data_IF_079847156483
#
_entry.id   IF_079847156483
#
_cell.length_a   1.000
_cell.length_b   1.000
_cell.length_c   1.000
_cell.angle_alpha   90.00
_cell.angle_beta   90.00
_cell.angle_gamma   90.00
#
_symmetry.space_group_name_H-M   'P 1'
#
loop_
_entity.id
_entity.type
_entity.pdbx_description
1 polymer ?
#
# COMPACT_ATOMS: atom_id res chain seq x y z
N UNK A 1 41.80 2.76 17.10
CA UNK A 1 41.79 1.93 17.92
C UNK A 1 41.24 0.21 17.11
N UNK A 2 42.60 -0.51 16.58
CA UNK A 2 42.22 -1.83 16.19
C UNK A 2 41.79 -2.71 17.09
N UNK A 3 40.71 -3.08 17.32
CA UNK A 3 39.86 -4.17 18.05
C UNK A 3 40.47 -5.43 17.87
N UNK A 4 41.87 -5.77 18.80
CA UNK A 4 42.48 -7.20 18.20
C UNK A 4 41.76 -8.36 18.84
N UNK A 5 40.73 -7.82 19.85
CA UNK A 5 40.12 -8.93 19.87
C UNK A 5 38.90 -9.77 19.06
N UNK A 6 38.84 -10.85 18.31
CA UNK A 6 37.92 -11.21 16.82
C UNK A 6 36.48 -11.26 17.83
N UNK A 7 36.08 -11.80 18.57
CA UNK A 7 34.83 -11.45 19.09
C UNK A 7 34.03 -10.62 19.34
N UNK A 8 34.96 -9.33 20.04
CA UNK A 8 34.42 -7.97 19.99
C UNK A 8 34.37 -7.32 18.21
N UNK A 9 35.16 -8.01 17.11
CA UNK A 9 34.63 -7.66 15.98
C UNK A 9 33.66 -7.87 15.54
N UNK A 10 33.39 -9.63 15.55
CA UNK A 10 32.41 -10.33 15.16
C UNK A 10 31.10 -9.64 15.49
N UNK A 11 30.85 -9.61 17.19
CA UNK A 11 29.47 -8.45 17.46
C UNK A 11 29.26 -7.63 16.90
N UNK A 12 30.71 -6.41 16.84
CA UNK A 12 29.92 -4.98 16.25
C UNK A 12 29.42 -5.76 14.49
N UNK A 13 30.18 -6.63 13.64
CA UNK A 13 29.60 -6.49 12.51
C UNK A 13 28.05 -7.27 12.52
N UNK A 14 27.91 -8.08 13.44
CA UNK A 14 26.13 -8.54 13.65
C UNK A 14 25.29 -7.06 14.00
N UNK A 15 25.70 -6.06 14.91
CA UNK A 15 25.18 -5.55 15.24
C UNK A 15 25.50 -4.35 13.81
N UNK A 16 25.98 -4.46 13.32
CA UNK A 16 26.15 -3.29 11.65
C UNK A 16 25.15 -4.03 10.84
N UNK A 17 25.42 -5.52 11.04
CA UNK A 17 24.34 -6.04 9.90
C UNK A 17 22.72 -5.73 10.27
N UNK A 18 22.49 -5.79 11.48
CA UNK A 18 21.22 -5.25 12.12
C UNK A 18 20.98 -3.63 11.96
N UNK A 19 21.70 -2.81 11.87
CA UNK A 19 21.54 -1.38 11.52
C UNK A 19 21.29 -1.55 9.99
N UNK A 20 21.78 -2.33 9.14
CA UNK A 20 21.46 -2.25 7.85
C UNK A 20 20.14 -2.20 7.35
N UNK A 21 19.84 -3.74 7.73
CA UNK A 21 18.49 -4.45 7.73
C UNK A 21 17.59 -3.22 8.57
N UNK A 22 17.33 -2.52 9.25
CA UNK A 22 16.63 -1.75 9.83
C UNK A 22 16.26 -0.86 9.12
N UNK A 23 17.51 -0.41 8.78
CA UNK A 23 17.46 1.28 7.63
C UNK A 23 17.05 0.76 6.41
N UNK A 24 17.05 -0.89 5.79
CA UNK A 24 16.58 -0.96 4.33
C UNK A 24 15.15 -1.50 4.75
N UNK A 25 14.17 -1.48 6.33
CA UNK A 25 13.15 -1.87 6.55
C UNK A 25 12.09 -0.26 6.50
N UNK A 26 13.07 0.80 7.18
CA UNK A 26 12.77 1.54 7.27
C UNK A 26 12.52 2.01 5.93
N UNK A 27 12.61 2.10 4.88
CA UNK A 27 12.79 2.31 3.12
C UNK A 27 11.90 2.83 3.27
N UNK A 28 11.29 4.06 2.40
CA UNK A 28 10.61 4.60 2.07
C UNK A 28 9.39 3.23 1.36
N UNK A 29 8.16 3.35 1.77
CA UNK A 29 6.98 2.60 1.19
C UNK A 29 6.47 2.68 -0.65
N UNK A 30 6.62 2.30 -1.27
CA UNK A 30 6.66 2.01 -2.54
C UNK A 30 5.11 1.34 -2.91
N UNK A 31 4.37 1.50 -3.69
CA UNK A 31 2.95 0.79 -3.84
C UNK A 31 4.12 -0.14 -5.55
N UNK A 32 4.70 0.26 -6.22
CA UNK A 32 5.58 0.02 -7.27
C UNK A 32 6.52 -1.60 -6.64
N UNK A 33 6.14 -2.91 -6.69
CA UNK A 33 6.92 -4.11 -6.22
C UNK A 33 8.28 -4.39 -6.94
N UNK A 34 8.21 -4.29 -8.32
CA UNK A 34 9.69 -3.82 -9.19
C UNK A 34 10.76 -3.14 -8.70
N UNK A 35 11.77 -3.97 -8.43
CA UNK A 35 12.74 -3.19 -8.20
C UNK A 35 13.66 -2.25 -9.47
N UNK A 36 13.97 -0.97 -9.39
CA UNK A 36 14.30 -0.23 -10.78
C UNK A 36 15.79 -0.62 -10.57
N UNK A 37 16.25 -0.24 -11.81
CA UNK A 37 17.78 -0.35 -11.94
C UNK A 37 18.24 0.96 -11.54
N UNK A 38 19.49 1.31 -11.63
CA UNK A 38 20.20 2.65 -11.06
C UNK A 38 19.89 3.50 -12.96
N UNK A 39 19.64 3.53 -13.73
CA UNK A 39 19.18 4.19 -14.88
C UNK A 39 18.11 4.62 -14.43
N UNK A 40 16.98 3.30 -14.50
CA UNK A 40 15.34 3.30 -14.26
C UNK A 40 15.15 5.08 -13.11
N UNK A 41 16.05 4.53 -11.91
CA UNK A 41 15.80 5.24 -10.97
C UNK A 41 15.94 6.87 -11.28
N UNK A 42 17.49 6.95 -12.22
CA UNK A 42 17.52 8.40 -12.70
C UNK A 42 16.49 8.83 -13.46
N UNK A 43 15.81 8.24 -14.28
CA UNK A 43 14.81 8.31 -15.00
C UNK A 43 13.21 8.68 -14.25
N UNK A 44 13.14 7.68 -13.15
CA UNK A 44 11.52 8.57 -12.44
C UNK A 44 12.32 9.40 -11.59
N UNK A 45 13.06 10.04 -11.45
CA UNK A 45 13.12 11.34 -10.82
C UNK A 45 13.29 12.21 -11.78
N UNK A 46 13.94 12.28 -13.03
CA UNK A 46 13.52 13.47 -13.98
C UNK A 46 12.18 13.27 -14.45
N UNK A 47 11.53 12.32 -14.39
CA UNK A 47 9.98 12.32 -14.52
C UNK A 47 9.27 12.63 -13.61
N UNK A 48 9.52 13.06 -12.33
CA UNK A 48 8.93 13.42 -11.27
C UNK A 48 9.38 15.08 -11.75
N UNK A 49 10.31 15.25 -11.39
CA UNK A 49 10.80 16.72 -11.63
C UNK A 49 10.36 17.35 -12.51
N UNK A 50 10.12 16.60 -13.78
CA UNK A 50 9.24 17.31 -15.15
C UNK A 50 7.58 17.64 -14.46
N UNK A 51 6.56 16.24 -14.10
CA UNK A 51 5.43 16.16 -13.55
C UNK A 51 5.29 17.85 -12.69
N UNK A 52 6.10 17.57 -11.48
CA UNK A 52 6.27 18.99 -10.36
C UNK A 52 6.55 20.60 -11.04
N UNK A 53 7.56 20.13 -12.65
CA UNK A 53 7.41 21.70 -13.34
C UNK A 53 5.93 21.96 -14.19
N UNK A 54 5.19 21.18 -14.09
CA UNK A 54 4.10 21.06 -15.09
C UNK A 54 4.11 20.44 -16.74
N UNK A 55 5.23 20.21 -16.82
CA UNK A 55 6.02 19.73 -18.50
C UNK A 55 5.69 18.36 -18.65
N UNK A 56 4.59 17.53 -17.83
CA UNK A 56 4.33 16.29 -18.38
C UNK A 56 3.59 16.06 -17.59
N UNK A 57 1.75 15.83 -18.15
CA UNK A 57 0.50 15.36 -17.34
C UNK A 57 0.80 13.79 -16.93
N UNK A 58 0.42 13.15 -15.43
CA UNK A 58 0.02 11.69 -15.66
C UNK A 58 -1.04 11.03 -16.64
N UNK A 59 -0.55 9.97 -16.71
CA UNK A 59 -1.55 9.57 -18.25
C UNK A 59 -2.96 8.93 -17.98
N UNK A 60 -3.00 8.95 -16.36
CA UNK A 60 -4.13 7.91 -15.69
C UNK A 60 -4.58 8.88 -14.44
N UNK A 61 -5.56 9.99 -15.04
CA UNK A 61 -5.51 11.16 -14.03
C UNK A 61 -6.37 10.72 -12.93
N UNK A 62 -6.79 9.70 -13.07
CA UNK A 62 -7.59 9.05 -11.84
C UNK A 62 -7.11 8.35 -10.88
N UNK A 63 -6.14 8.07 -11.00
CA UNK A 63 -5.00 7.06 -9.93
C UNK A 63 -4.27 8.01 -9.27
N UNK A 64 -4.06 9.33 -9.97
CA UNK A 64 -2.91 10.17 -9.26
C UNK A 64 -2.73 11.25 -9.98
N UNK A 65 -2.93 12.34 -8.71
CA UNK A 65 -2.24 14.16 -9.41
C UNK A 65 -0.66 14.28 -9.68
N UNK A 66 -0.27 14.89 -10.61
CA UNK A 66 0.91 15.62 -11.02
C UNK A 66 1.98 15.38 -9.80
N UNK A 67 1.46 15.69 -8.31
CA UNK A 67 2.55 16.16 -7.61
C UNK A 67 2.35 14.56 -6.99
N UNK A 68 1.22 13.92 -6.60
CA UNK A 68 1.21 12.05 -6.22
C UNK A 68 2.17 11.63 -6.77
N UNK A 69 2.04 11.35 -8.30
CA UNK A 69 2.46 10.45 -9.27
C UNK A 69 3.94 11.03 -8.86
N UNK A 70 4.54 12.49 -8.89
CA UNK A 70 5.89 12.78 -8.93
C UNK A 70 6.41 11.97 -7.42
N UNK A 71 5.92 12.41 -5.74
CA UNK A 71 6.14 11.47 -4.49
C UNK A 71 6.20 10.21 -5.04
N UNK A 72 5.79 9.21 -5.97
CA UNK A 72 5.33 8.08 -5.94
C UNK A 72 6.89 7.57 -6.46
N UNK A 73 7.08 8.47 -7.74
CA UNK A 73 8.41 7.93 -8.57
C UNK A 73 9.64 8.21 -7.47
N UNK A 74 9.34 9.52 -6.90
CA UNK A 74 10.76 9.90 -5.69
C UNK A 74 10.85 8.52 -4.88
N UNK A 75 9.40 8.29 -4.14
CA UNK A 75 9.82 7.68 -3.24
C UNK A 75 10.16 5.97 -3.40
N UNK A 76 9.91 5.51 -4.53
CA UNK A 76 10.46 3.97 -5.37
C UNK A 76 11.70 4.37 -5.42
N UNK A 77 12.21 5.29 -6.21
CA UNK A 77 13.91 5.45 -6.43
C UNK A 77 14.67 5.67 -5.28
N UNK A 78 14.14 6.88 -4.28
CA UNK A 78 14.43 6.44 -2.49
C UNK A 78 14.57 5.17 -2.08
N UNK A 79 13.43 4.50 -2.07
CA UNK A 79 13.40 3.06 -1.51
C UNK A 79 14.57 2.06 -2.23
N UNK A 80 14.43 1.62 -3.38
CA UNK A 80 15.57 0.98 -4.17
C UNK A 80 17.00 1.60 -3.94
N UNK A 81 17.34 2.86 -3.73
CA UNK A 81 18.62 3.25 -3.32
C UNK A 81 19.35 2.79 -2.11
N UNK A 82 18.42 3.07 -1.20
CA UNK A 82 18.36 2.30 0.43
C UNK A 82 18.56 0.92 0.47
N UNK A 83 17.80 0.10 -0.60
CA UNK A 83 17.97 -1.24 -0.35
C UNK A 83 19.18 -1.63 -1.08
N UNK A 84 19.84 -0.84 -1.92
CA UNK A 84 21.25 -1.17 -3.06
C UNK A 84 22.17 -1.23 -2.43
N UNK A 85 22.33 -0.12 -1.57
CA UNK A 85 23.20 0.58 -0.56
C UNK A 85 23.54 -0.80 0.69
N UNK A 86 21.62 -0.75 1.35
CA UNK A 86 21.92 -2.25 2.14
C UNK A 86 22.70 -3.32 1.63
N UNK A 87 22.08 -3.91 0.60
CA UNK A 87 22.89 -5.07 -0.27
C UNK A 87 24.57 -4.95 0.07
N UNK A 88 24.62 -4.17 -0.58
CA UNK A 88 26.54 -3.70 -0.53
C UNK A 88 27.17 -4.03 0.91
N UNK A 89 26.22 -3.37 1.80
CA UNK A 89 26.80 -2.72 3.00
C UNK A 89 26.77 -4.61 3.88
N UNK A 90 25.45 -5.52 3.34
CA UNK A 90 25.47 -6.95 3.92
C UNK A 90 26.55 -7.95 3.69
N UNK A 91 26.70 -7.54 2.11
CA UNK A 91 27.83 -8.09 1.43
C UNK A 91 29.12 -7.90 1.83
N UNK A 92 29.44 -6.95 2.32
CA UNK A 92 30.67 -6.58 2.66
C UNK A 92 30.98 -7.18 3.93
N UNK A 93 29.97 -6.97 4.92
CA UNK A 93 29.73 -7.52 6.27
C UNK A 93 30.12 -9.19 6.53
N UNK A 94 29.30 -9.50 5.75
CA UNK A 94 29.13 -11.24 5.60
C UNK A 94 30.91 -11.54 5.22
N UNK A 95 31.42 -10.73 4.47
CA UNK A 95 32.97 -10.79 3.84
C UNK A 95 34.11 -10.97 5.04
N UNK A 96 33.78 -10.25 5.74
CA UNK A 96 34.31 -9.84 7.16
C UNK A 96 33.88 -10.84 8.16
N UNK A 97 32.64 -11.09 8.41
CA UNK A 97 32.34 -11.99 8.97
C UNK A 97 32.89 -13.43 8.90
N UNK A 98 33.02 -13.98 7.81
CA UNK A 98 33.99 -14.91 6.91
C UNK A 98 35.28 -15.08 7.33
N UNK A 99 35.86 -14.00 7.11
CA UNK A 99 37.32 -14.04 7.82
C UNK A 99 37.27 -14.07 9.63
N UNK A 100 36.78 -13.28 9.90
CA UNK A 100 36.83 -13.78 11.24
C UNK A 100 36.72 -15.46 11.59
N UNK A 101 35.51 -15.65 11.24
CA UNK A 101 35.64 -17.30 11.40
C UNK A 101 36.77 -18.39 10.84
N UNK A 102 37.29 -17.64 10.02
CA UNK A 102 38.53 -18.15 9.52
C UNK A 102 39.74 -18.69 10.23
N UNK A 103 38.94 -17.21 11.72
CA UNK A 103 40.43 -17.81 12.71
C UNK A 103 40.56 -18.66 13.90
N UNK A 104 39.28 -19.17 13.82
CA UNK A 104 38.96 -20.68 14.81
C UNK A 104 39.09 -20.19 16.45
N UNK A 105 38.59 -18.38 16.21
CA UNK A 105 38.61 -18.18 18.05
C UNK A 105 36.85 -18.67 18.59
N UNK A 106 37.54 -19.56 19.47
CA UNK A 106 36.48 -19.93 20.18
C UNK A 106 35.30 -18.85 21.17
N UNK A 107 35.83 -17.82 21.82
CA UNK A 107 35.34 -16.60 22.13
C UNK A 107 34.52 -15.97 21.29
N UNK A 108 34.41 -16.34 20.22
CA UNK A 108 33.44 -15.49 19.08
C UNK A 108 32.40 -16.53 18.83
N UNK A 109 32.21 -17.79 19.07
CA UNK A 109 30.88 -18.26 19.48
C UNK A 109 30.52 -17.87 20.35
N UNK A 110 30.85 -18.03 21.46
CA UNK A 110 30.20 -17.58 23.32
C UNK A 110 30.42 -15.63 23.14
N UNK A 111 30.18 -14.79 22.29
CA UNK A 111 30.03 -13.69 22.47
C UNK A 111 28.68 -13.42 21.25
N UNK A 112 28.76 -14.02 20.25
CA UNK A 112 27.39 -14.42 19.77
C UNK A 112 26.28 -14.62 20.37
N UNK A 113 26.29 -16.08 21.28
CA UNK A 113 25.19 -16.57 22.05
C UNK A 113 24.92 -15.45 22.88
N UNK A 114 26.01 -14.59 23.62
CA UNK A 114 25.55 -13.55 24.51
C UNK A 114 24.42 -12.46 24.22
N UNK A 115 25.46 -12.13 22.59
CA UNK A 115 24.41 -10.88 21.86
C UNK A 115 23.16 -11.49 21.60
N UNK A 116 23.04 -12.46 21.18
CA UNK A 116 21.34 -13.01 21.05
C UNK A 116 20.56 -13.24 22.23
N UNK A 117 21.18 -13.98 23.20
CA UNK A 117 20.54 -13.70 24.46
C UNK A 117 19.89 -12.34 25.05
N UNK A 118 20.55 -11.59 24.87
CA UNK A 118 20.80 -9.89 25.29
C UNK A 118 19.97 -9.28 25.00
N UNK A 119 19.88 -9.70 23.23
CA UNK A 119 18.96 -9.14 22.67
C UNK A 119 17.40 -9.59 22.65
N UNK A 120 17.18 -10.75 22.66
CA UNK A 120 15.84 -11.51 23.16
C UNK A 120 15.35 -10.43 24.48
N UNK A 121 16.27 -11.09 25.69
CA UNK A 121 15.30 -10.48 27.18
C UNK A 121 15.32 -8.57 26.57
N UNK A 122 15.80 -7.78 26.25
CA UNK A 122 15.85 -6.45 25.95
C UNK A 122 14.50 -6.14 24.56
N UNK A 123 14.32 -7.58 24.43
CA UNK A 123 13.12 -7.41 23.38
C UNK A 123 11.88 -7.36 24.60
N UNK A 124 11.90 -8.61 25.35
CA UNK A 124 10.78 -9.25 26.41
C UNK A 124 10.99 -7.77 27.32
N UNK A 125 11.97 -6.96 27.58
CA UNK A 125 11.57 -6.06 29.07
C UNK A 125 10.93 -4.78 28.16
N UNK A 126 10.85 -4.56 26.68
CA UNK A 126 10.78 -3.25 26.06
C UNK A 126 9.44 -3.26 25.50
N UNK A 127 9.06 -4.83 25.15
CA UNK A 127 7.80 -5.04 24.60
C UNK A 127 7.62 -5.20 22.99
N UNK A 128 6.88 -5.71 22.26
CA UNK A 128 7.04 -6.47 20.71
C UNK A 128 6.70 -5.08 19.85
N UNK A 129 6.40 -3.69 20.59
CA UNK A 129 6.96 -2.68 19.35
C UNK A 129 7.92 -1.52 20.14
N UNK A 130 8.68 -1.91 20.71
CA UNK A 130 9.90 -1.56 20.87
C UNK A 130 11.21 -1.45 19.91
N UNK A 131 12.21 -0.66 19.89
CA UNK A 131 13.41 -1.04 18.79
C UNK A 131 14.23 -2.45 19.12
N UNK A 132 14.41 -2.44 20.45
CA UNK A 132 14.96 -3.80 20.99
C UNK A 132 14.14 -4.90 20.23
N UNK A 133 12.85 -5.00 20.22
CA UNK A 133 12.27 -6.34 19.36
C UNK A 133 12.26 -5.99 18.13
N UNK A 134 12.63 -4.87 17.41
CA UNK A 134 12.51 -5.09 15.78
C UNK A 134 13.94 -5.65 15.79
N UNK A 135 15.43 -5.34 16.41
CA UNK A 135 16.34 -5.52 16.65
C UNK A 135 16.25 -6.81 16.58
N UNK A 136 15.71 -7.53 17.99
CA UNK A 136 15.75 -9.05 17.59
C UNK A 136 15.22 -9.75 16.44
N UNK A 137 14.05 -9.55 15.88
CA UNK A 137 13.58 -9.76 14.80
C UNK A 137 14.40 -9.79 13.65
N UNK A 138 15.37 -8.89 13.46
CA UNK A 138 16.45 -8.65 12.58
C UNK A 138 17.63 -10.15 12.62
N UNK A 139 17.59 -10.53 13.33
CA UNK A 139 18.44 -11.60 14.44
C UNK A 139 17.79 -12.67 14.10
N UNK A 140 16.51 -13.15 13.92
CA UNK A 140 15.76 -14.19 13.66
C UNK A 140 15.96 -14.44 12.27
N UNK A 141 15.47 -13.00 11.73
CA UNK A 141 15.56 -13.21 9.70
C UNK A 141 17.26 -13.71 9.50
N UNK A 142 18.63 -13.13 10.18
CA UNK A 142 20.02 -13.68 9.64
C UNK A 142 19.57 -15.22 10.31
N UNK A 143 18.93 -15.53 10.96
CA UNK A 143 19.39 -16.86 11.47
C UNK A 143 18.79 -17.55 10.68
N UNK A 144 17.69 -17.20 10.22
CA UNK A 144 16.88 -18.21 9.69
C UNK A 144 17.11 -18.15 7.66
N UNK A 145 18.19 -17.04 7.04
CA UNK A 145 18.71 -16.73 6.03
C UNK A 145 20.04 -17.75 6.17
N UNK A 146 20.91 -17.90 7.29
CA UNK A 146 21.66 -18.62 6.99
C UNK A 146 21.41 -20.18 7.46
N UNK A 147 20.31 -19.99 7.91
CA UNK A 147 19.89 -22.14 8.01
C UNK A 147 19.65 -22.75 6.74
N UNK A 148 18.70 -21.28 5.76
CA UNK A 148 18.25 -21.68 4.74
C UNK A 148 19.89 -22.26 3.47
N UNK A 149 20.79 -20.90 3.34
CA UNK A 149 21.98 -21.50 2.47
C UNK A 149 22.41 -22.27 3.09
N UNK A 150 22.60 -23.16 4.30
CA UNK A 150 23.04 -24.33 4.65
C UNK A 150 21.84 -25.65 3.68
N UNK A 151 21.11 -25.32 4.13
CA UNK A 151 19.92 -26.30 3.44
C UNK A 151 19.82 -26.80 1.98
N UNK A 152 20.31 -25.07 1.39
CA UNK A 152 20.82 -25.41 0.20
C UNK A 152 21.40 -25.51 -1.04
N UNK A 153 22.74 -26.35 0.12
CA UNK A 153 23.39 -27.41 -0.46
C UNK A 153 23.06 -28.69 -0.41
N UNK A 154 21.72 -29.07 0.36
CA UNK A 154 21.12 -30.05 0.28
C UNK A 154 19.81 -30.68 -0.33
N UNK A 155 19.00 -29.57 -1.06
CA UNK A 155 17.37 -30.00 -1.10
C UNK A 155 16.96 -28.99 -2.29
N UNK A 156 15.91 -28.76 -3.26
CA UNK A 156 15.63 -27.97 -3.95
C UNK A 156 14.63 -26.54 -3.12
N UNK A 157 14.86 -25.78 -3.76
CA UNK A 157 14.59 -24.18 -3.36
C UNK A 157 13.44 -24.31 -1.91
N UNK A 158 13.49 -24.19 -0.90
CA UNK A 158 11.57 -22.98 -0.54
C UNK A 158 12.08 -21.67 -0.99
N UNK A 159 10.48 -21.81 -1.31
CA UNK A 159 10.16 -20.23 -1.44
C UNK A 159 10.41 -18.99 -0.22
N UNK A 160 11.22 -18.09 -0.14
CA UNK A 160 11.63 -17.24 0.53
C UNK A 160 10.07 -16.87 0.81
N UNK A 161 10.13 -16.47 2.50
CA UNK A 161 8.98 -15.94 2.75
C UNK A 161 9.20 -14.15 2.85
N UNK A 162 8.53 -13.61 1.75
CA UNK A 162 8.72 -12.02 1.36
C UNK A 162 8.52 -11.04 2.46
N UNK A 163 7.19 -11.68 3.38
CA UNK A 163 6.52 -10.53 4.10
C UNK A 163 7.41 -9.93 5.39
N UNK A 164 8.72 -10.22 5.46
CA UNK A 164 9.23 -9.48 6.27
C UNK A 164 9.80 -7.92 6.11
N UNK A 165 9.38 -7.56 4.72
CA UNK A 165 9.54 -6.11 4.43
C UNK A 165 7.60 -5.97 4.01
N UNK A 166 7.37 -4.86 4.38
CA UNK A 166 6.34 -4.56 3.63
C UNK A 166 6.05 -4.09 2.22
N UNK A 167 6.62 -5.54 0.99
CA UNK A 167 5.88 -5.34 -0.15
C UNK A 167 5.05 -4.93 -0.06
N UNK A 168 4.71 -4.57 -1.05
CA UNK A 168 2.51 -4.01 -1.26
C UNK A 168 2.11 -5.27 -2.12
N UNK A 169 1.35 -5.29 -1.58
CA UNK A 169 0.21 -6.29 -1.85
C UNK A 169 0.11 -6.40 -3.13
N UNK A 170 0.73 -8.06 -3.89
CA UNK A 170 0.25 -8.20 -5.40
C UNK A 170 -1.12 -8.43 -5.66
N UNK A 171 -1.98 -8.14 -5.02
CA UNK A 171 -3.16 -7.98 -4.94
C UNK A 171 -3.43 -6.13 -5.49
N UNK A 172 -2.96 -5.72 -4.71
CA UNK A 172 -2.62 -4.15 -5.16
C UNK A 172 -2.76 -3.39 -6.27
N UNK A 173 -1.22 -4.17 -6.82
CA UNK A 173 -0.46 -3.77 -8.06
C UNK A 173 -1.92 -4.11 -9.43
N UNK A 174 -2.22 -5.41 -9.04
CA UNK A 174 -2.91 -6.12 -9.85
C UNK A 174 -4.37 -5.34 -10.15
N UNK A 175 -4.97 -4.60 -8.98
CA UNK A 175 -5.34 -4.05 -8.73
C UNK A 175 -5.88 -2.69 -9.41
N UNK A 176 -4.97 -2.03 -9.16
CA UNK A 176 -4.47 -0.29 -10.02
C UNK A 176 -4.42 -0.65 -11.56
N UNK A 177 -3.67 -1.33 -12.07
CA UNK A 177 -3.27 -2.01 -13.57
C UNK A 177 -4.93 -2.48 -14.48
N UNK A 178 -5.65 -2.89 -13.32
CA UNK A 178 -7.11 -3.62 -13.60
C UNK A 178 -8.28 -1.73 -13.68
N UNK A 179 -7.78 -0.89 -12.99
CA UNK A 179 -8.39 0.27 -12.56
C UNK A 179 -8.04 1.39 -13.44
N UNK A 180 -6.77 1.17 -13.74
CA UNK A 180 -6.02 2.29 -14.53
C UNK A 180 -6.85 2.79 -15.62
N UNK A 181 -7.40 4.21 -15.57
CA UNK A 181 -8.31 4.87 -16.58
C UNK A 181 -7.89 5.88 -17.39
N UNK A 182 -7.99 6.02 -18.51
CA UNK A 182 -8.06 6.79 -19.96
C UNK A 182 -9.28 7.66 -20.54
N UNK A 183 -9.68 8.98 -20.66
CA UNK A 183 -10.81 9.30 -21.22
C UNK A 183 -10.02 9.69 -22.48
N UNK A 184 -10.97 9.28 -23.48
CA UNK A 184 -10.63 9.36 -24.94
C UNK A 184 -11.16 10.07 -25.34
N UNK A 185 -11.05 11.30 -26.65
CA UNK A 185 -11.41 12.12 -27.33
C UNK A 185 -12.37 11.28 -28.51
N UNK A 186 -11.73 10.53 -29.03
CA UNK A 186 -11.98 9.43 -30.07
C UNK A 186 -11.61 8.03 -30.01
N UNK A 187 -12.34 6.98 -30.13
CA UNK A 187 -12.00 5.97 -30.39
C UNK A 187 -10.92 5.52 -31.14
N UNK A 188 -9.80 4.91 -30.50
CA UNK A 188 -8.30 4.46 -31.38
C UNK A 188 -8.55 3.97 -32.39
N UNK A 189 -8.09 3.82 -33.94
CA UNK A 189 -8.34 3.42 -35.28
C UNK A 189 -8.43 1.26 -35.21
N UNK A 190 -9.32 0.46 -35.15
CA UNK A 190 -9.37 -0.55 -34.95
C UNK A 190 -9.44 -1.11 -33.49
N UNK A 191 -9.63 -0.37 -32.85
CA UNK A 191 -10.05 -0.87 -31.57
C UNK A 191 -11.80 -1.12 -30.91
N UNK A 192 -12.26 -2.32 -30.41
CA UNK A 192 -13.16 -2.47 -30.31
C UNK A 192 -14.23 -1.60 -29.12
N UNK A 193 -15.23 -0.86 -29.21
CA UNK A 193 -15.54 0.24 -28.18
C UNK A 193 -17.01 -0.72 -27.87
N UNK A 194 -17.21 -1.24 -26.56
CA UNK A 194 -18.20 -1.67 -25.76
C UNK A 194 -19.07 -0.69 -25.31
N UNK A 195 -20.23 -0.55 -25.87
CA UNK A 195 -21.95 0.55 -25.28
C UNK A 195 -22.16 0.24 -23.95
N UNK A 196 -22.31 0.97 -22.90
CA UNK A 196 -22.86 0.83 -21.76
C UNK A 196 -23.40 2.08 -21.69
N UNK A 197 -25.04 2.29 -21.56
CA UNK A 197 -25.67 0.57 -21.55
C UNK A 197 -25.56 0.34 -22.89
N UNK A 198 -26.09 -1.33 -23.54
CA UNK A 198 -25.95 -0.97 -24.96
C UNK A 198 -27.38 -0.58 -25.77
N UNK A 199 -26.75 -0.52 -26.91
CA UNK A 199 -27.55 0.38 -27.99
C UNK A 199 -29.00 0.31 -27.91
N UNK A 200 -29.55 1.00 -28.00
CA UNK A 200 -31.45 1.18 -27.78
C UNK A 200 -32.17 1.08 -26.59
N UNK A 201 -30.83 1.58 -25.55
CA UNK A 201 -31.23 1.71 -24.13
C UNK A 201 -31.07 3.32 -24.12
N UNK A 202 -30.51 3.65 -24.77
CA UNK A 202 -29.88 5.06 -24.31
C UNK A 202 -30.96 6.37 -24.05
N UNK A 203 -30.30 7.05 -23.11
CA UNK A 203 -31.39 8.45 -23.10
C UNK A 203 -31.18 9.30 -23.39
N UNK A 204 -30.33 9.37 -24.49
CA UNK A 204 -30.28 10.26 -25.92
C UNK A 204 -29.12 10.97 -25.38
N UNK A 205 -28.22 11.08 -24.02
CA UNK A 205 -27.50 11.36 -23.66
C UNK A 205 -26.10 11.40 -24.27
N UNK A 206 -24.97 12.59 -24.04
CA UNK A 206 -23.84 12.65 -24.46
C UNK A 206 -22.95 11.25 -23.95
N UNK A 207 -21.66 10.52 -24.90
CA UNK A 207 -21.02 9.28 -24.11
C UNK A 207 -19.65 9.94 -24.03
N UNK A 208 -18.92 9.24 -22.68
CA UNK A 208 -17.97 9.74 -22.77
C UNK A 208 -16.69 8.24 -23.20
N UNK A 209 -16.19 8.45 -23.69
CA UNK A 209 -15.07 6.84 -24.05
C UNK A 209 -14.11 6.74 -22.76
N UNK A 210 -13.79 5.83 -22.21
CA UNK A 210 -13.03 5.75 -21.33
C UNK A 210 -11.96 4.35 -21.39
N UNK A 211 -11.30 4.52 -21.69
CA UNK A 211 -9.77 3.26 -22.04
C UNK A 211 -9.81 2.54 -20.07
N UNK A 212 -10.16 1.29 -19.64
CA UNK A 212 -10.53 0.77 -18.91
C UNK A 212 -8.70 -0.38 -18.59
N UNK A 213 -8.07 -0.39 -17.52
CA UNK A 213 -6.80 -1.12 -17.76
C UNK A 213 -5.55 -1.15 -18.55
N UNK A 214 -4.63 -1.93 -18.53
CA UNK A 214 -3.09 -1.44 -18.61
C UNK A 214 -2.92 -2.35 -20.07
N UNK A 215 -2.29 -2.49 -20.77
CA UNK A 215 -2.04 -3.82 -21.92
C UNK A 215 -3.06 -4.13 -22.44
N UNK A 216 -2.81 -5.80 -22.57
CA UNK A 216 -3.51 -6.88 -23.21
C UNK A 216 -5.43 -7.17 -22.25
N UNK A 217 -4.88 -6.42 -21.61
CA UNK A 217 -6.24 -6.36 -20.22
C UNK A 217 -7.16 -5.20 -20.52
N UNK A 218 -6.54 -4.19 -20.99
CA UNK A 218 -7.44 -3.17 -21.43
C UNK A 218 -8.56 -2.92 -22.53
N UNK A 219 -9.37 -2.31 -22.35
CA UNK A 219 -10.72 -2.06 -23.02
C UNK A 219 -11.12 -0.72 -22.98
N UNK A 220 -11.99 -0.52 -24.32
CA UNK A 220 -12.63 0.44 -24.27
C UNK A 220 -14.16 0.66 -24.02
N UNK A 221 -15.05 1.60 -23.20
CA UNK A 221 -16.00 1.43 -22.51
C UNK A 221 -16.86 3.08 -23.34
N UNK A 222 -17.72 3.02 -23.89
CA UNK A 222 -18.66 4.14 -24.58
C UNK A 222 -19.59 4.45 -23.60
N UNK A 223 -19.92 5.27 -22.38
CA UNK A 223 -20.44 5.37 -21.35
C UNK A 223 -21.27 6.47 -21.37
N UNK A 224 -22.87 6.61 -21.29
CA UNK A 224 -23.27 7.45 -21.19
C UNK A 224 -22.83 8.49 -20.18
N UNK A 225 -23.50 10.28 -20.51
CA UNK A 225 -22.54 10.66 -19.15
C UNK A 225 -23.70 11.20 -18.26
N UNK A 226 -23.77 11.67 -17.28
CA UNK A 226 -24.01 12.52 -16.33
C UNK A 226 -24.06 13.70 -16.00
N UNK A 227 -24.46 14.29 -15.27
CA UNK A 227 -24.33 15.74 -14.76
C UNK A 227 -23.29 16.21 -14.16
N UNK A 228 -21.84 15.72 -14.06
CA UNK A 228 -20.72 16.06 -13.41
C UNK A 228 -19.78 16.22 -14.47
N UNK A 229 -18.88 16.88 -13.87
CA UNK A 229 -17.69 16.82 -15.07
C UNK A 229 -16.67 16.07 -14.60
N UNK A 230 -16.81 15.09 -13.89
CA UNK A 230 -15.56 14.01 -13.63
C UNK A 230 -16.15 12.59 -13.92
N UNK A 231 -14.95 11.89 -14.32
CA UNK A 231 -15.28 10.26 -14.62
C UNK A 231 -13.99 9.58 -13.33
N UNK A 232 -14.61 8.59 -12.96
CA UNK A 232 -13.71 8.10 -12.29
C UNK A 232 -14.01 6.31 -12.34
N UNK A 233 -13.10 5.21 -12.49
CA UNK A 233 -12.72 3.73 -12.51
C UNK A 233 -11.91 3.64 -10.95
N UNK A 234 -12.81 2.70 -10.48
CA UNK A 234 -12.27 1.95 -9.21
C UNK A 234 -13.30 0.32 -9.13
N UNK A 235 -12.26 -0.32 -8.60
CA UNK A 235 -12.24 -2.05 -7.75
C UNK A 235 -13.18 -2.03 -7.10
N UNK A 236 -14.29 -2.15 -7.12
CA UNK A 236 -15.11 -2.64 -6.15
C UNK A 236 -14.60 -3.61 -4.82
N UNK A 237 -15.23 -3.41 -3.47
CA UNK A 237 -14.52 -4.19 -2.74
C UNK A 237 -14.13 -5.75 -2.85
N UNK A 238 -15.42 -6.47 -3.79
CA UNK A 238 -15.57 -7.79 -3.70
C UNK A 238 -14.37 -8.21 -5.00
N UNK A 239 -14.32 -7.28 -5.57
CA UNK A 239 -12.51 -7.77 -6.63
C UNK A 239 -13.36 -8.21 -7.93
N UNK A 240 -14.79 -8.41 -8.15
CA UNK A 240 -15.01 -9.13 -9.11
C UNK A 240 -15.55 -7.72 -10.03
N UNK A 241 -16.37 -6.72 -9.49
CA UNK A 241 -16.99 -5.40 -10.55
C UNK A 241 -15.89 -4.16 -10.50
N UNK A 242 -16.32 -3.22 -11.42
CA UNK A 242 -15.70 -2.16 -11.06
C UNK A 242 -16.77 -1.17 -11.37
N UNK A 243 -16.35 -0.02 -10.47
CA UNK A 243 -17.25 1.02 -10.14
C UNK A 243 -16.70 1.93 -11.62
N UNK A 244 -17.71 2.28 -12.17
CA UNK A 244 -17.52 3.40 -13.30
C UNK A 244 -18.57 4.82 -13.27
N UNK A 245 -18.07 5.70 -12.86
CA UNK A 245 -17.96 7.30 -13.44
C UNK A 245 -17.65 7.78 -14.26
N UNK A 246 -19.05 8.35 -15.29
CA UNK A 246 -18.72 8.92 -16.67
C UNK A 246 -19.55 10.47 -16.57
N UNK A 247 -18.50 11.08 -16.00
CA UNK A 247 -19.01 12.68 -16.07
C UNK A 247 -20.54 12.89 -14.89
N UNK A 248 -20.49 11.43 -13.77
CA UNK A 248 -21.12 11.57 -13.02
C UNK A 248 -22.32 10.40 -12.91
N UNK A 249 -22.49 10.23 -14.50
CA UNK A 249 -23.43 8.67 -14.40
C UNK A 249 -22.53 7.28 -13.93
N UNK A 250 -23.14 7.21 -12.95
CA UNK A 250 -22.77 5.79 -11.97
C UNK A 250 -23.20 4.53 -12.46
N UNK A 251 -21.92 3.58 -12.80
CA UNK A 251 -22.11 2.42 -13.40
C UNK A 251 -21.26 1.09 -12.55
N UNK A 252 -22.12 -0.01 -12.14
CA UNK A 252 -21.25 -1.07 -11.86
C UNK A 252 -21.20 -1.94 -13.10
N UNK A 253 -19.66 -2.18 -13.22
CA UNK A 253 -19.42 -3.32 -14.45
C UNK A 253 -18.91 -4.81 -13.92
N UNK A 254 -19.05 -5.73 -14.73
CA UNK A 254 -18.38 -7.05 -14.53
C UNK A 254 -17.15 -7.18 -14.80
N UNK A 255 -16.45 -7.44 -14.02
CA UNK A 255 -14.67 -6.96 -14.49
C UNK A 255 -14.53 -7.90 -15.72
N UNK A 256 -14.82 -9.09 -15.59
CA UNK A 256 -15.00 -9.97 -16.55
C UNK A 256 -15.04 -10.41 -17.89
N UNK A 257 -16.76 -9.55 -17.77
CA UNK A 257 -17.63 -10.41 -19.00
C UNK A 257 -18.03 -8.37 -19.74
N UNK A 258 -17.46 -7.80 -18.65
CA UNK A 258 -17.18 -6.56 -19.45
C UNK A 258 -18.82 -5.89 -19.43
N UNK A 259 -19.82 -6.42 -18.42
CA UNK A 259 -21.31 -5.91 -18.95
C UNK A 259 -21.82 -5.28 -17.57
N UNK A 260 -22.92 -4.54 -18.02
CA UNK A 260 -23.23 -3.74 -17.23
C UNK A 260 -23.99 -4.47 -16.07
N UNK A 261 -23.84 -4.32 -15.30
CA UNK A 261 -24.58 -5.21 -14.10
C UNK A 261 -25.96 -4.05 -13.36
N UNK A 262 -25.64 -2.62 -12.92
CA UNK A 262 -26.34 -1.49 -12.28
C UNK A 262 -25.73 -0.54 -12.54
N UNK A 263 -26.92 1.00 -12.76
CA UNK A 263 -27.05 2.08 -13.30
C UNK A 263 -26.76 2.28 -11.26
N UNK A 264 -26.21 3.00 -11.08
CA UNK A 264 -26.13 4.33 -9.75
C UNK A 264 -26.69 5.15 -9.39
N UNK A 265 -26.82 5.96 -10.66
CA UNK A 265 -27.25 7.22 -10.86
C UNK A 265 -26.18 8.46 -11.96
N UNK A 266 -27.21 9.53 -11.81
CA UNK A 266 -26.56 10.47 -12.94
C UNK A 266 -25.57 12.11 -12.28
N UNK A 267 -25.79 11.87 -10.60
CA UNK A 267 -25.40 13.13 -9.92
C UNK A 267 -23.71 12.37 -9.48
N UNK A 268 -23.45 11.31 -9.71
CA UNK A 268 -22.44 10.98 -8.39
C UNK A 268 -20.96 12.03 -9.08
N UNK A 269 -20.71 12.57 -7.70
CA UNK A 269 -19.95 13.64 -7.54
C UNK A 269 -18.14 12.79 -6.69
N UNK A 270 -18.64 12.12 -6.25
CA UNK A 270 -17.57 11.78 -5.81
C UNK A 270 -17.35 9.92 -5.24
N UNK A 271 -15.90 9.14 -5.41
CA UNK A 271 -16.83 8.23 -4.59
C UNK A 271 -15.23 7.77 -3.78
N UNK A 272 -15.00 7.66 -2.42
CA UNK A 272 -14.86 7.48 -1.56
C UNK A 272 -14.50 5.80 -0.95
N UNK A 273 -13.06 5.47 -1.22
CA UNK A 273 -12.45 4.46 -0.74
C UNK A 273 -12.57 4.26 0.90
N UNK A 274 -12.67 2.89 1.38
CA UNK A 274 -11.98 2.65 2.98
C UNK A 274 -11.10 1.75 2.78
N UNK A 275 -10.56 1.87 3.61
CA UNK A 275 -9.58 -0.02 4.21
C UNK A 275 -10.40 -0.97 4.67
N UNK A 276 -11.68 -0.96 5.09
CA UNK A 276 -12.25 -2.38 5.72
C UNK A 276 -13.33 -2.78 4.41
N UNK A 277 -12.90 -2.37 3.14
CA UNK A 277 -13.49 -3.00 1.79
C UNK A 277 -15.13 -2.17 1.91
N UNK A 278 -14.78 -1.12 1.90
CA UNK A 278 -16.35 -0.12 1.91
C UNK A 278 -15.95 0.96 0.84
N UNK A 279 -17.08 1.17 -0.03
CA UNK A 279 -16.74 2.16 -0.86
C UNK A 279 -18.00 3.00 -0.88
N UNK A 280 -18.30 4.20 -0.48
CA UNK A 280 -19.37 5.22 -0.31
C UNK A 280 -19.27 6.07 -1.80
N UNK A 281 -20.28 6.55 -2.34
CA UNK A 281 -20.40 7.36 -3.81
C UNK A 281 -21.47 8.25 -3.03
N UNK A 282 -21.07 9.62 -3.38
CA UNK A 282 -21.63 10.71 -3.04
C UNK A 282 -22.22 10.84 -4.11
N UNK A 283 -23.45 11.12 -4.37
CA UNK A 283 -24.41 11.56 -5.19
C UNK A 283 -25.17 12.73 -5.17
N UNK A 284 -23.99 14.10 -4.59
CA UNK A 284 -24.61 15.60 -4.09
C UNK A 284 -25.69 15.69 -3.01
N UNK A 285 -27.04 14.93 -3.27
CA UNK A 285 -27.59 14.88 -2.49
C UNK A 285 -27.83 13.84 -1.13
N UNK A 286 -27.30 12.80 -1.26
CA UNK A 286 -27.39 11.51 -0.81
C UNK A 286 -25.75 10.86 -0.92
N UNK A 287 -25.89 9.75 -0.27
CA UNK A 287 -24.61 8.77 0.17
C UNK A 287 -25.11 7.59 0.21
N UNK A 288 -24.48 7.05 -0.61
CA UNK A 288 -24.31 5.65 -0.57
C UNK A 288 -23.19 4.37 -0.95
N UNK A 289 -23.05 3.39 0.14
CA UNK A 289 -22.19 2.17 0.15
C UNK A 289 -22.25 1.25 -0.21
N UNK A 290 -20.93 0.97 -0.34
CA UNK A 290 -20.78 -0.58 -1.16
C UNK A 290 -19.91 -1.43 -0.34
N UNK A 291 -20.08 -2.98 -0.12
CA UNK A 291 -19.11 -3.41 0.44
C UNK A 291 -19.03 -4.83 -0.41
N UNK A 292 -18.16 -6.17 0.05
CA UNK A 292 -18.32 -7.12 -0.69
C UNK A 292 -19.23 -7.95 -1.24
N UNK A 293 -20.22 -7.55 -0.41
CA UNK A 293 -21.57 -8.18 -0.91
C UNK A 293 -22.65 -7.29 -2.26
N UNK A 294 -21.84 -6.22 -2.67
CA UNK A 294 -22.60 -5.25 -3.15
C UNK A 294 -23.37 -3.86 -2.12
N UNK A 295 -24.41 -3.52 -2.44
CA UNK A 295 -25.28 -2.22 -1.74
C UNK A 295 -25.83 -2.81 -0.25
N UNK A 296 -24.51 -1.99 0.72
CA UNK A 296 -24.99 -1.90 1.95
C UNK A 296 -25.98 -1.10 2.77
N UNK A 297 -26.07 0.19 1.95
CA UNK A 297 -26.81 1.32 2.77
C UNK A 297 -26.91 2.45 1.66
N UNK A 298 -28.08 2.90 1.09
CA UNK A 298 -28.22 4.41 0.80
C UNK A 298 -29.06 5.28 1.59
N UNK A 299 -28.51 6.43 2.05
CA UNK A 299 -29.22 7.56 2.91
C UNK A 299 -30.39 8.46 2.13
N UNK A 300 -31.24 8.66 2.57
CA UNK A 300 -32.29 9.43 1.95
C UNK A 300 -31.50 10.58 1.73
N UNK A 301 -32.45 12.09 0.97
CA UNK A 301 -31.68 13.19 0.61
C UNK A 301 -31.35 14.15 2.33
N UNK A 302 -29.90 14.08 2.18
CA UNK A 302 -29.58 14.58 3.47
C UNK A 302 -29.12 15.99 3.31
N UNK A 303 -28.45 16.65 1.66
CA UNK A 303 -28.09 17.78 1.11
C UNK A 303 -28.76 17.92 -0.42
N UNK A 304 -29.26 19.46 0.20
CA UNK A 304 -29.81 20.05 -1.55
C UNK A 304 -28.80 20.96 -2.25
N UNK A 305 -27.61 20.36 -2.36
CA UNK A 305 -26.32 21.52 -2.95
C UNK A 305 -25.18 21.02 -2.85
N UNK A 306 -24.49 19.27 -1.97
CA UNK A 306 -23.10 18.68 -2.33
C UNK A 306 -23.04 19.10 -0.66
N UNK A 307 -21.92 18.49 -0.70
CA UNK A 307 -20.92 18.23 0.65
C UNK A 307 -19.66 19.02 0.86
N UNK A 308 -19.10 19.29 2.02
CA UNK A 308 -18.06 19.44 2.00
C UNK A 308 -17.34 19.40 3.33
N UNK A 309 -16.05 19.30 3.76
CA UNK A 309 -15.22 18.74 4.75
C UNK A 309 -15.57 17.88 5.30
N UNK A 310 -15.63 16.46 4.30
CA UNK A 310 -15.98 15.35 4.70
C UNK A 310 -14.53 14.62 5.09
N UNK A 311 -14.48 14.07 6.06
CA UNK A 311 -13.64 13.29 7.22
C UNK A 311 -14.06 12.19 7.00
N UNK A 312 -13.11 11.26 7.42
CA UNK A 312 -13.50 9.68 7.25
C UNK A 312 -12.85 9.12 8.51
N UNK A 313 -13.53 8.72 9.53
CA UNK A 313 -12.80 8.43 10.52
C UNK A 313 -13.12 6.17 10.58
N UNK A 314 -12.80 5.07 11.84
CA UNK A 314 -12.95 4.70 11.49
C UNK A 314 -14.52 3.76 11.21
N UNK A 315 -15.14 4.41 12.09
CA UNK A 315 -16.42 4.00 12.15
C UNK A 315 -17.56 4.89 11.81
N UNK A 316 -17.28 6.27 11.07
CA UNK A 316 -18.08 7.17 10.91
C UNK A 316 -17.54 8.38 9.77
N UNK A 317 -18.47 8.62 8.71
CA UNK A 317 -18.08 9.61 8.07
C UNK A 317 -18.64 10.91 8.16
N UNK A 318 -17.77 11.93 8.78
CA UNK A 318 -18.09 13.36 9.07
C UNK A 318 -18.22 14.56 8.11
N UNK A 319 -19.05 15.39 8.46
CA UNK A 319 -18.44 16.37 7.13
C UNK A 319 -20.11 17.58 7.39
N UNK A 320 -19.90 18.61 6.45
CA UNK A 320 -21.27 19.49 6.65
C UNK A 320 -22.16 19.20 5.18
N UNK A 321 -22.98 19.18 5.33
CA UNK A 321 -23.99 19.14 4.37
C UNK A 321 -24.90 20.49 4.19
N UNK A 322 -24.92 20.79 2.72
CA UNK A 322 -25.79 22.01 2.05
C UNK A 322 -28.00 21.73 3.63
N UNK A 323 -27.80 22.49 3.97
CA UNK A 323 -29.54 22.07 4.56
C UNK A 323 -30.75 23.57 3.50
N UNK A 324 -31.18 22.88 3.27
CA UNK A 324 -33.06 23.74 3.09
C UNK A 324 -33.45 24.24 4.62
N UNK A 325 -34.07 25.55 4.01
CA UNK A 325 -34.34 26.31 2.89
C UNK A 325 -33.55 26.82 2.49
N UNK A 326 -32.55 27.62 3.62
CA UNK A 326 -31.40 28.95 3.44
C UNK A 326 -29.91 28.00 2.95
N UNK A 327 -30.18 27.02 2.37
CA UNK A 327 -29.16 26.91 1.74
C UNK A 327 -27.41 26.51 2.62
N UNK A 328 -27.69 26.71 3.77
CA UNK A 328 -26.87 26.82 5.34
C UNK A 328 -26.10 25.51 5.25
N UNK A 329 -24.81 25.29 5.40
CA UNK A 329 -23.86 24.02 5.59
C UNK A 329 -24.06 23.83 7.42
N UNK A 330 -24.76 22.71 7.63
CA UNK A 330 -24.84 21.88 8.70
C UNK A 330 -23.60 20.82 8.60
N UNK A 331 -23.43 20.64 10.08
CA UNK A 331 -22.66 19.75 10.55
C UNK A 331 -23.40 17.93 10.45
N UNK A 332 -22.84 16.92 9.45
CA UNK A 332 -23.31 16.07 10.21
C UNK A 332 -22.43 14.50 10.31
N UNK A 333 -22.69 13.67 11.08
CA UNK A 333 -22.22 12.50 11.32
C UNK A 333 -23.07 11.40 10.66
N UNK A 334 -22.16 10.91 9.65
CA UNK A 334 -23.15 9.47 9.18
C UNK A 334 -22.05 8.00 10.33
N UNK A 335 -22.78 7.05 10.63
CA UNK A 335 -22.47 5.97 10.58
C UNK A 335 -22.26 4.74 9.70
N UNK A 336 -21.06 4.35 9.62
CA UNK A 336 -20.51 3.63 8.38
C UNK A 336 -21.18 2.57 8.27
N UNK A 337 -21.37 1.85 9.31
CA UNK A 337 -22.37 0.17 9.33
C UNK A 337 -23.73 -0.20 9.17
N UNK A 338 -24.00 1.20 9.31
CA UNK A 338 -25.70 1.30 8.96
C UNK A 338 -26.08 2.34 8.15
N UNK A 339 -25.31 3.40 7.73
CA UNK A 339 -25.91 4.35 6.98
C UNK A 339 -26.60 5.72 7.76
N UNK A 340 -27.11 5.24 9.17
CA UNK A 340 -27.73 6.58 10.03
C UNK A 340 -26.96 7.44 9.98
N UNK A 341 -27.62 9.11 9.86
CA UNK A 341 -27.52 10.24 9.59
C UNK A 341 -27.83 11.03 10.86
N UNK A 342 -26.97 11.52 11.72
CA UNK A 342 -27.35 12.53 12.29
C UNK A 342 -26.51 14.07 11.94
N UNK A 343 -28.04 15.57 12.22
CA UNK A 343 -27.32 16.63 12.08
C UNK A 343 -26.56 16.69 13.28
N UNK A 344 -25.81 17.35 13.50
CA UNK A 344 -25.33 18.75 15.07
C UNK A 344 -26.49 20.08 14.65
N UNK A 345 -26.48 19.97 15.97
CA UNK A 345 -27.84 20.53 16.31
C UNK A 345 -27.55 22.20 15.85
N UNK A 346 -27.77 23.20 15.34
CA UNK A 346 -27.67 24.22 14.75
C UNK A 346 -27.94 25.28 16.52
N UNK A 347 -27.07 24.94 17.67
CA UNK A 347 -27.18 25.74 19.33
C UNK A 347 -26.40 25.05 20.07
N UNK A 348 -25.81 24.11 19.85
CA UNK A 348 -24.74 23.23 21.05
C UNK A 348 -23.51 23.17 20.82
N UNK A 349 -22.47 24.31 21.23
CA UNK A 349 -21.27 23.54 21.85
C UNK A 349 -20.44 23.20 20.59
N UNK A 350 -19.02 23.76 20.26
CA UNK A 350 -17.95 23.60 19.45
C UNK A 350 -17.71 22.20 19.67
N UNK A 351 -17.09 21.39 18.39
CA UNK A 351 -16.68 20.09 18.23
C UNK A 351 -15.64 20.06 18.40
N UNK A 352 -14.90 20.03 19.70
CA UNK A 352 -13.37 19.89 20.16
C UNK A 352 -12.81 19.29 19.44
N UNK A 353 -11.41 19.80 19.01
CA UNK A 353 -10.44 19.55 18.39
C UNK A 353 -10.00 17.60 18.34
N UNK A 354 -9.77 17.13 17.38
CA UNK A 354 -9.59 15.84 17.38
C UNK A 354 -8.29 15.19 18.05
N UNK A 355 -7.84 14.78 18.56
CA UNK A 355 -6.56 14.51 18.81
C UNK A 355 -6.15 12.67 19.38
N UNK A 356 -5.49 11.81 19.21
CA UNK A 356 -5.30 10.27 19.01
C UNK A 356 -4.75 9.80 20.16
N UNK A 357 -5.58 8.78 20.93
CA UNK A 357 -4.99 7.56 21.96
C UNK A 357 -5.41 6.44 21.80
N UNK A 358 -4.39 5.39 21.70
CA UNK A 358 -4.18 4.05 21.21
C UNK A 358 -4.04 3.49 22.24
N UNK A 359 -4.82 2.30 22.18
CA UNK A 359 -4.68 1.28 23.33
C UNK A 359 -4.29 -0.16 23.11
N UNK A 360 -4.07 -0.52 23.75
CA UNK A 360 -2.56 -2.06 23.81
C UNK A 360 -3.13 -3.24 24.10
N UNK A 361 -2.60 -4.04 23.39
CA UNK A 361 -2.72 -5.53 23.61
C UNK A 361 -1.53 -6.23 23.73
N UNK A 362 -1.87 -7.16 24.78
CA UNK A 362 -0.61 -8.47 24.90
C UNK A 362 -0.44 -9.48 24.86
N UNK A 363 0.67 -10.15 24.15
CA UNK A 363 0.80 -11.35 23.51
C UNK A 363 1.93 -12.23 24.20
N UNK A 364 1.89 -13.25 24.65
CA UNK A 364 1.46 -14.50 25.54
C UNK A 364 3.05 -15.16 24.81
N UNK A 365 4.88 -15.36 25.33
CA UNK A 365 5.29 -16.19 25.12
C UNK A 365 5.79 -17.71 25.47
N UNK A 366 5.92 -18.52 25.21
CA UNK A 366 6.08 -20.15 25.09
C UNK A 366 7.31 -20.62 23.96
N UNK A 367 8.00 -20.87 24.24
CA UNK A 367 8.65 -21.44 23.27
C UNK A 367 10.25 -21.16 22.62
N UNK A 368 11.66 -20.78 23.43
CA UNK A 368 12.78 -20.06 22.63
C UNK A 368 14.06 -20.90 23.78
N UNK A 369 13.78 -21.83 23.64
CA UNK A 369 14.92 -23.44 24.29
C UNK A 369 15.96 -23.91 23.85
N UNK A 370 15.94 -23.58 22.82
CA UNK A 370 17.34 -24.29 21.36
C UNK A 370 18.00 -23.10 20.46
N UNK A 371 18.85 -22.42 20.62
CA UNK A 371 19.37 -21.64 19.90
C UNK A 371 20.99 -21.50 20.22
N UNK A 372 21.70 -22.50 20.93
CA UNK A 372 23.12 -22.05 21.30
C UNK A 372 24.16 -21.98 20.18
N UNK A 373 24.06 -23.21 19.81
CA UNK A 373 25.13 -23.61 18.96
C UNK A 373 25.66 -23.66 17.10
N UNK A 374 23.97 -23.57 16.98
CA UNK A 374 23.59 -23.72 15.35
C UNK A 374 23.88 -22.33 14.95
N UNK A 375 23.35 -21.46 15.14
CA UNK A 375 22.85 -19.91 15.27
C UNK A 375 24.16 -19.07 14.40
N UNK A 376 25.48 -19.77 14.64
CA UNK A 376 26.50 -18.65 14.18
C UNK A 376 27.42 -19.31 13.06
N UNK A 377 26.69 -20.54 13.08
CA UNK A 377 27.30 -21.60 11.66
C UNK A 377 26.36 -20.61 10.07
N UNK A 378 25.38 -20.55 10.80
CA UNK A 378 24.03 -20.26 10.04
C UNK A 378 23.78 -18.39 9.68
N UNK A 379 24.10 -17.77 10.63
CA UNK A 379 24.46 -15.98 10.47
C UNK A 379 25.84 -15.94 9.26
N UNK A 380 27.02 -16.39 9.37
CA UNK A 380 28.01 -16.37 9.02
C UNK A 380 27.95 -16.91 7.26
N UNK A 381 26.86 -18.11 6.90
CA UNK A 381 26.20 -18.54 6.03
C UNK A 381 25.50 -17.54 4.99
N UNK A 382 24.80 -17.12 5.60
CA UNK A 382 23.50 -16.28 5.57
C UNK A 382 24.21 -14.86 4.22
N UNK A 383 25.58 -14.43 4.90
CA UNK A 383 25.51 -13.71 4.22
C UNK A 383 25.99 -14.08 2.99
N UNK A 384 26.37 -15.14 2.60
CA UNK A 384 27.04 -15.61 1.20
C UNK A 384 25.55 -16.21 0.67
N UNK A 385 24.84 -16.41 1.26
CA UNK A 385 23.18 -16.54 0.01
C UNK A 385 22.73 -15.67 -0.25
N UNK A 386 22.74 -13.99 0.46
CA UNK A 386 22.45 -13.07 -0.53
C UNK A 386 22.49 -12.75 -1.54
N UNK A 387 23.72 -12.88 -1.85
CA UNK A 387 24.36 -13.43 -3.36
C UNK A 387 23.72 -14.12 -4.63
N UNK A 388 23.29 -14.92 -3.63
CA UNK A 388 22.92 -15.92 -4.79
C UNK A 388 20.99 -16.14 -5.17
N UNK A 389 20.75 -15.35 -4.42
CA UNK A 389 19.16 -15.02 -4.63
C UNK A 389 18.40 -13.56 -5.14
N UNK A 390 19.74 -12.78 -5.90
CA UNK A 390 19.20 -11.69 -6.52
C UNK A 390 19.56 -11.28 -7.49
N UNK A 391 20.21 -12.62 -8.03
CA UNK A 391 20.21 -12.90 -9.72
C UNK A 391 19.50 -13.91 -10.05
#
# INVERSE_FOLDING_TARGET
>A
MKNDNASERAVALVQEMIDVLLRTGNAPESPLTAFLTAADRRESRRRAARLRRQKVEPRYKNLHSAEELADLYERTAQRDEIVEKGRRDLQRISLELKRIRSEKDPDVEKAMVTLVKEAARSAEEHGPRSEAAQRFRCMQLLEWVGQQAIDHRRKPRAKFPWRIFPGGDPSVEARYLLTAAEVLDAPPPGEAVIAIPPEGKDSGRGRALIRIGVGEASWIGSFETGTMSDSTVLMMPDGKHLFVSAQGAGYIIDLRSRRLVETIGTEVVEVIGFPMGLFVVNHNVSLEAFGPNGNCWKTGRISCGGFRGIVVTETRLIGEARQPPRGEWCGFSLDLATGDVRFAHAGGAEIGGIGPGVGSLRLVPERYGIFGKQAITRICTAGCAAKARLE
#
